data_IF_230052404964
#
_entry.id   IF_230052404964
#
_cell.length_a   1.000
_cell.length_b   1.000
_cell.length_c   1.000
_cell.angle_alpha   90.00
_cell.angle_beta   90.00
_cell.angle_gamma   90.00
#
_symmetry.space_group_name_H-M   'P 1'
#
loop_
_entity.id
_entity.type
_entity.pdbx_description
1 polymer ?
#
# COMPACT_ATOMS: atom_id res chain seq x y z
N UNK A 1 -69.43 33.44 30.86
CA UNK A 1 -68.08 32.80 30.93
C UNK A 1 -68.49 31.21 30.24
N UNK A 2 -68.74 31.90 28.79
CA UNK A 2 -68.86 30.28 27.70
C UNK A 2 -68.16 31.13 26.34
N UNK A 3 -67.43 32.51 26.06
CA UNK A 3 -67.43 32.46 24.64
C UNK A 3 -65.67 32.50 24.62
N UNK A 4 -64.97 32.33 25.52
CA UNK A 4 -63.45 32.37 25.77
C UNK A 4 -62.99 30.93 25.90
N UNK A 5 -63.77 29.73 26.08
CA UNK A 5 -63.71 28.60 26.02
C UNK A 5 -62.82 28.06 24.08
N UNK A 6 -63.56 28.66 22.65
CA UNK A 6 -62.47 28.05 21.76
C UNK A 6 -61.60 28.51 21.80
N UNK A 7 -60.87 30.02 22.56
CA UNK A 7 -60.13 30.83 22.52
C UNK A 7 -58.63 30.23 23.28
N UNK A 8 -58.91 29.54 24.37
CA UNK A 8 -57.99 28.48 25.49
C UNK A 8 -57.77 26.86 24.51
N UNK A 9 -59.31 26.33 24.36
CA UNK A 9 -58.75 25.52 22.90
C UNK A 9 -57.64 25.78 22.33
N UNK A 10 -58.29 27.09 21.61
CA UNK A 10 -56.82 27.40 20.29
C UNK A 10 -55.09 27.41 20.44
N UNK A 11 -55.59 28.08 22.17
CA UNK A 11 -54.18 28.18 22.20
C UNK A 11 -53.04 26.91 22.97
N UNK A 12 -53.83 26.46 23.56
CA UNK A 12 -53.23 24.57 23.80
C UNK A 12 -53.23 23.54 22.79
N UNK A 13 -53.83 23.77 21.71
CA UNK A 13 -53.47 23.09 20.41
C UNK A 13 -52.38 23.80 19.87
N UNK A 14 -52.41 24.93 19.00
CA UNK A 14 -51.13 25.42 19.05
C UNK A 14 -49.74 25.60 20.03
N UNK A 15 -49.75 25.78 21.20
CA UNK A 15 -48.58 25.24 22.29
C UNK A 15 -48.23 24.12 22.88
N UNK A 16 -49.19 22.93 22.09
CA UNK A 16 -48.63 21.68 22.37
C UNK A 16 -47.80 20.56 21.01
N UNK A 17 -48.01 21.56 19.73
CA UNK A 17 -47.31 21.24 18.54
C UNK A 17 -46.03 21.64 18.79
N UNK A 18 -46.05 22.90 19.34
CA UNK A 18 -44.35 23.47 19.65
C UNK A 18 -43.77 22.80 21.03
N UNK A 19 -44.22 22.02 21.29
CA UNK A 19 -43.64 21.59 23.02
C UNK A 19 -43.20 20.18 22.43
N UNK A 20 -44.12 19.16 21.18
CA UNK A 20 -43.80 18.09 20.66
C UNK A 20 -42.62 17.96 19.84
N UNK A 21 -42.79 19.21 18.79
CA UNK A 21 -41.22 19.02 18.29
C UNK A 21 -40.14 19.93 18.97
N UNK A 22 -40.13 19.94 19.97
CA UNK A 22 -38.70 20.38 20.83
C UNK A 22 -38.38 19.32 21.42
N UNK A 23 -38.68 18.36 21.83
CA UNK A 23 -38.67 16.78 22.73
C UNK A 23 -38.27 15.82 21.69
N UNK A 24 -37.61 16.02 20.40
CA UNK A 24 -37.64 15.18 19.28
C UNK A 24 -36.00 15.49 18.84
N UNK A 25 -34.76 15.66 20.11
CA UNK A 25 -33.62 16.23 19.75
C UNK A 25 -32.86 14.32 20.02
N UNK A 26 -32.11 13.99 18.93
CA UNK A 26 -31.45 12.87 18.78
C UNK A 26 -30.51 12.58 20.62
N UNK A 27 -30.34 11.46 20.26
CA UNK A 27 -30.11 10.91 21.46
C UNK A 27 -28.05 11.27 21.65
N UNK A 28 -27.86 12.44 22.29
CA UNK A 28 -26.74 12.70 21.98
C UNK A 28 -26.13 11.11 23.15
N UNK A 29 -25.37 10.63 22.24
CA UNK A 29 -24.37 9.62 22.41
C UNK A 29 -22.95 10.24 23.40
N UNK A 30 -22.55 9.34 23.88
CA UNK A 30 -20.78 10.19 24.57
C UNK A 30 -20.15 10.70 23.60
N UNK A 31 -19.95 11.99 23.81
CA UNK A 31 -18.86 12.39 23.55
C UNK A 31 -17.94 11.96 23.99
N UNK A 32 -16.97 11.13 22.68
CA UNK A 32 -15.62 10.52 22.13
C UNK A 32 -15.49 12.26 21.71
N UNK A 33 -14.71 12.98 22.58
CA UNK A 33 -13.92 13.88 21.92
C UNK A 33 -13.26 13.54 20.70
N UNK A 34 -13.55 13.56 19.07
CA UNK A 34 -12.70 13.25 18.52
C UNK A 34 -12.13 15.08 17.86
N UNK A 35 -10.74 14.85 18.72
CA UNK A 35 -9.68 15.37 18.89
C UNK A 35 -9.35 15.22 17.13
N UNK A 36 -9.97 15.88 16.06
CA UNK A 36 -9.59 16.66 14.93
C UNK A 36 -8.15 17.18 15.13
N UNK A 37 -7.03 16.34 15.83
CA UNK A 37 -5.75 16.98 15.01
C UNK A 37 -6.53 15.76 14.06
N UNK A 38 -5.56 16.45 12.56
CA UNK A 38 -5.49 15.80 11.24
C UNK A 38 -3.89 15.07 11.58
N UNK A 39 -4.27 14.11 11.61
CA UNK A 39 -3.31 13.25 11.64
C UNK A 39 -3.22 12.68 10.19
N UNK A 40 -1.61 13.33 9.94
CA UNK A 40 -1.44 13.46 8.65
C UNK A 40 -1.93 11.66 7.36
N UNK A 41 -2.51 11.45 6.54
CA UNK A 41 -2.98 10.49 6.03
C UNK A 41 -1.42 9.04 5.98
N UNK A 42 -0.17 9.93 5.93
CA UNK A 42 0.75 9.18 6.26
C UNK A 42 0.91 8.55 7.51
N UNK A 43 0.76 9.14 8.86
CA UNK A 43 0.26 9.04 10.31
C UNK A 43 -0.63 7.82 10.25
N UNK A 44 -2.13 7.86 9.51
CA UNK A 44 -2.92 6.63 9.92
C UNK A 44 -2.37 5.22 8.23
N UNK A 45 -1.47 5.61 7.88
CA UNK A 45 -1.34 4.69 7.10
C UNK A 45 0.01 3.75 8.04
N UNK A 46 1.04 4.86 8.81
CA UNK A 46 2.08 3.70 9.42
C UNK A 46 1.49 3.25 10.46
N UNK A 47 0.21 3.85 11.53
CA UNK A 47 -0.59 3.26 12.94
C UNK A 47 -1.24 2.37 11.84
N UNK A 48 -1.94 2.20 10.89
CA UNK A 48 -2.71 0.81 9.84
C UNK A 48 -1.57 -0.37 10.08
N UNK A 49 -0.42 0.41 9.29
CA UNK A 49 0.66 -0.90 9.49
C UNK A 49 0.90 -1.44 10.79
N UNK A 50 1.25 -0.63 11.99
CA UNK A 50 1.93 -0.98 13.01
C UNK A 50 0.36 -1.81 13.93
N UNK A 51 -0.41 -1.26 13.80
CA UNK A 51 -2.02 -1.79 14.77
C UNK A 51 -1.96 -3.30 13.84
N UNK A 52 -1.82 -3.36 12.76
CA UNK A 52 -2.30 -4.76 11.88
C UNK A 52 -3.44 -4.69 11.18
N UNK A 53 -4.49 -3.65 11.62
CA UNK A 53 -5.44 -3.26 10.80
C UNK A 53 -5.05 -3.83 8.92
N UNK A 54 -6.47 -4.45 8.44
CA UNK A 54 -6.83 -4.50 7.34
C UNK A 54 -6.93 -3.03 6.99
N UNK A 55 -6.35 -2.72 6.36
CA UNK A 55 -6.39 -1.29 5.38
C UNK A 55 -5.79 -1.82 3.87
N UNK A 56 -6.72 -0.90 2.58
CA UNK A 56 -6.56 -0.81 1.50
C UNK A 56 -5.73 0.68 1.17
N UNK A 57 -4.40 0.58 0.16
CA UNK A 57 -4.06 2.20 -0.13
C UNK A 57 -4.14 2.06 -1.06
N UNK A 58 -4.12 3.34 -2.15
CA UNK A 58 -4.43 3.50 -3.51
C UNK A 58 -3.71 4.43 -3.33
N UNK A 59 -2.58 4.61 -3.93
CA UNK A 59 -1.45 5.92 -4.67
C UNK A 59 -1.86 5.47 -6.32
N UNK A 60 -1.93 7.11 -7.03
CA UNK A 60 -2.34 7.30 -8.09
C UNK A 60 -1.12 8.70 -8.63
N UNK A 61 -0.65 8.53 -9.62
CA UNK A 61 0.00 9.41 -10.52
C UNK A 61 0.07 9.47 -12.17
N UNK A 62 -0.64 10.64 -12.29
CA UNK A 62 -1.12 10.11 -13.98
C UNK A 62 -1.40 9.10 -14.18
N UNK A 63 -1.40 8.30 -15.32
CA UNK A 63 -1.62 6.67 -15.33
C UNK A 63 -1.10 5.43 -14.57
N UNK A 64 -0.12 5.80 -13.52
CA UNK A 64 0.22 5.19 -13.05
C UNK A 64 -0.13 4.93 -11.37
N UNK A 65 -0.97 3.58 -11.13
CA UNK A 65 -1.61 2.99 -10.08
C UNK A 65 -1.28 2.26 -9.01
N UNK A 66 -1.21 2.39 -7.76
CA UNK A 66 -0.85 1.51 -6.94
C UNK A 66 -1.76 0.96 -6.14
N UNK A 67 -1.87 -0.38 -5.54
CA UNK A 67 -3.08 -0.64 -4.34
C UNK A 67 -2.43 -1.51 -3.49
N UNK A 68 -1.97 -1.23 -2.32
CA UNK A 68 -1.69 -1.87 -1.15
C UNK A 68 -2.52 -2.06 -0.35
N UNK A 69 -2.62 -3.55 -0.31
CA UNK A 69 -3.59 -4.59 0.74
C UNK A 69 -2.28 -4.73 1.83
N UNK A 70 -3.08 -4.10 3.18
CA UNK A 70 -2.09 -5.00 4.42
C UNK A 70 -2.92 -5.62 5.05
N UNK A 71 -2.28 -6.61 5.92
CA UNK A 71 -3.38 -7.02 7.00
C UNK A 71 -2.17 -7.80 8.28
N UNK A 72 -1.95 -7.53 9.00
CA UNK A 72 -1.09 -7.29 10.13
C UNK A 72 0.48 -7.24 9.32
N UNK A 73 1.36 -8.66 9.41
CA UNK A 73 2.87 -8.16 8.67
C UNK A 73 2.49 -8.70 7.12
N UNK A 74 1.13 -8.96 6.95
CA UNK A 74 1.27 -9.48 5.25
C UNK A 74 0.95 -7.90 4.35
N UNK A 75 1.90 -7.99 3.37
CA UNK A 75 1.10 -6.96 2.32
C UNK A 75 0.70 -7.56 0.78
N UNK A 76 0.05 -7.46 0.09
CA UNK A 76 0.21 -7.63 -1.56
C UNK A 76 0.06 -6.26 -2.13
N UNK A 77 0.32 -6.28 -3.28
CA UNK A 77 0.59 -4.81 -4.06
C UNK A 77 0.44 -4.99 -5.61
N UNK A 78 -0.45 -3.99 -5.98
CA UNK A 78 -0.70 -4.33 -7.29
C UNK A 78 -0.39 -3.05 -8.04
N UNK A 79 0.54 -3.06 -9.00
CA UNK A 79 1.19 -1.92 -9.88
C UNK A 79 0.86 -1.82 -11.06
N UNK A 80 0.32 -0.77 -11.57
CA UNK A 80 -0.65 -0.54 -12.90
C UNK A 80 0.30 0.35 -13.44
N UNK A 81 1.16 0.40 -14.31
CA UNK A 81 1.66 1.31 -15.28
C UNK A 81 1.65 1.46 -16.68
N UNK A 82 1.43 2.33 -17.23
CA UNK A 82 1.83 2.71 -19.22
C UNK A 82 3.59 2.62 -19.30
N UNK A 83 3.60 1.72 -19.97
CA UNK A 83 4.87 1.64 -20.52
C UNK A 83 4.86 1.44 -22.30
N UNK A 84 5.35 2.29 -23.34
CA UNK A 84 5.71 2.44 -24.34
C UNK A 84 3.85 2.36 -24.83
N UNK A 85 3.06 3.14 -24.43
CA UNK A 85 1.36 2.69 -24.51
C UNK A 85 0.99 1.08 -23.73
N UNK A 86 1.78 0.61 -23.61
CA UNK A 86 1.28 -0.40 -23.35
C UNK A 86 1.00 -0.85 -21.58
N UNK A 87 -0.28 -1.45 -21.14
CA UNK A 87 -0.34 -1.07 -19.73
C UNK A 87 0.58 -2.50 -19.24
N UNK A 88 1.15 -2.12 -18.15
CA UNK A 88 1.76 -3.61 -17.73
C UNK A 88 1.48 -4.05 -15.84
N UNK A 89 0.91 -4.81 -15.42
CA UNK A 89 0.21 -4.86 -14.13
C UNK A 89 1.22 -6.15 -13.68
N UNK A 90 1.81 -5.27 -12.65
CA UNK A 90 3.16 -6.38 -11.75
C UNK A 90 2.53 -6.11 -10.12
N UNK A 91 2.77 -7.26 -9.75
CA UNK A 91 2.20 -7.66 -8.62
C UNK A 91 3.50 -8.32 -7.59
N UNK A 92 2.92 -7.89 -5.79
CA UNK A 92 3.87 -8.33 -5.36
C UNK A 92 3.24 -8.69 -4.05
N UNK A 93 3.80 -10.06 -3.46
CA UNK A 93 3.00 -10.24 -2.37
C UNK A 93 4.36 -10.45 -1.01
N UNK A 94 3.75 -10.35 0.29
CA UNK A 94 4.78 -10.36 1.23
C UNK A 94 3.97 -11.28 2.22
N UNK A 95 4.19 -12.50 2.57
CA UNK A 95 3.69 -13.48 3.27
C UNK A 95 3.95 -13.94 4.55
N UNK A 96 5.20 -12.52 5.01
CA UNK A 96 5.79 -12.57 6.18
C UNK A 96 7.47 -13.97 6.11
N UNK A 97 7.16 -14.63 5.30
CA UNK A 97 8.57 -15.36 5.12
C UNK A 97 8.88 -15.44 4.02
N UNK A 98 8.25 -15.17 2.82
CA UNK A 98 9.00 -14.87 1.29
C UNK A 98 8.07 -13.36 0.68
N UNK A 99 8.66 -13.19 -0.18
CA UNK A 99 8.43 -12.14 -0.87
C UNK A 99 8.48 -12.41 -2.87
N UNK A 100 7.24 -12.24 -3.01
CA UNK A 100 6.68 -12.72 -4.36
C UNK A 100 6.49 -11.50 -5.45
N UNK A 101 7.15 -11.24 -6.64
CA UNK A 101 6.95 -10.90 -7.65
C UNK A 101 6.76 -11.41 -8.95
N UNK A 102 5.76 -11.00 -9.55
CA UNK A 102 5.15 -11.19 -10.67
C UNK A 102 4.65 -10.26 -11.84
N UNK A 103 4.51 -10.39 -13.24
CA UNK A 103 4.05 -9.87 -14.11
C UNK A 103 3.10 -10.45 -14.60
N UNK A 104 1.42 -9.76 -15.00
CA UNK A 104 0.62 -10.53 -15.39
C UNK A 104 0.84 -11.20 -17.07
N UNK A 105 0.17 -12.31 -17.06
CA UNK A 105 0.36 -12.37 -18.17
C UNK A 105 1.59 -13.44 -18.54
N UNK A 106 2.80 -13.26 -17.42
CA UNK A 106 3.77 -14.31 -17.30
C UNK A 106 3.09 -15.55 -16.14
N UNK A 107 4.38 -16.66 -17.04
CA UNK A 107 4.07 -17.72 -15.92
C UNK A 107 5.14 -18.05 -15.11
N UNK A 108 6.22 -17.20 -15.17
CA UNK A 108 7.39 -17.16 -14.08
C UNK A 108 7.48 -15.92 -13.21
N UNK A 109 7.63 -16.07 -12.54
CA UNK A 109 7.97 -15.13 -11.26
C UNK A 109 8.53 -15.37 -10.19
N UNK A 110 9.44 -14.56 -9.17
CA UNK A 110 10.44 -14.54 -8.49
C UNK A 110 10.04 -14.82 -7.06
N UNK A 111 10.55 -15.49 -6.28
CA UNK A 111 10.69 -15.74 -4.71
C UNK A 111 11.70 -15.19 -3.95
N UNK A 112 11.49 -14.69 -3.18
CA UNK A 112 12.63 -14.52 -2.17
C UNK A 112 12.72 -14.86 -0.89
N UNK A 113 13.31 -15.52 -0.13
CA UNK A 113 13.42 -15.95 1.31
C UNK A 113 13.64 -14.42 2.12
N UNK A 114 12.80 -13.63 3.11
CA UNK A 114 13.17 -12.61 3.69
C UNK A 114 13.86 -12.64 4.73
N UNK A 115 14.11 -14.32 5.63
CA UNK A 115 14.54 -14.33 6.60
C UNK A 115 16.28 -14.77 6.40
N UNK A 116 16.35 -15.22 4.98
CA UNK A 116 18.12 -15.71 4.90
C UNK A 116 19.14 -15.02 3.39
N UNK A 117 17.90 -13.57 3.12
CA UNK A 117 18.84 -12.74 2.11
C UNK A 117 18.88 -11.66 2.63
N UNK A 118 20.27 -11.50 3.09
CA UNK A 118 20.46 -10.04 3.10
C UNK A 118 19.88 -9.42 1.82
N UNK A 119 19.07 -8.33 1.74
CA UNK A 119 18.35 -7.24 0.91
C UNK A 119 19.80 -6.47 0.62
N UNK A 120 20.12 -7.16 -0.50
CA UNK A 120 21.16 -6.29 -1.25
C UNK A 120 21.33 -4.82 -1.35
N UNK A 121 21.97 -4.13 -0.71
CA UNK A 121 21.74 -2.38 -0.97
C UNK A 121 20.94 -2.41 -2.31
N UNK A 122 19.96 -1.62 -2.47
CA UNK A 122 19.21 -2.11 -3.63
C UNK A 122 19.91 -0.96 -4.18
N UNK A 123 20.58 -1.44 -5.12
CA UNK A 123 21.19 -0.57 -6.18
C UNK A 123 20.09 -0.06 -7.45
N UNK A 124 20.13 1.29 -7.65
CA UNK A 124 19.25 2.03 -8.22
C UNK A 124 18.55 1.56 -9.66
N UNK A 125 19.04 0.31 -10.57
CA UNK A 125 18.38 0.07 -11.85
C UNK A 125 17.68 -1.34 -11.37
N UNK A 126 16.35 -0.75 -11.98
CA UNK A 126 15.19 -1.93 -12.42
C UNK A 126 14.58 -2.50 -11.61
N UNK A 127 14.41 -2.47 -10.37
CA UNK A 127 13.37 -2.62 -9.63
C UNK A 127 12.44 -0.78 -9.66
N UNK A 128 11.23 -0.87 -10.05
CA UNK A 128 10.26 0.13 -9.37
C UNK A 128 9.98 0.49 -8.18
N UNK A 129 11.05 1.44 -7.88
CA UNK A 129 11.25 1.78 -6.26
C UNK A 129 9.74 1.88 -5.54
N UNK A 130 9.31 1.14 -4.86
CA UNK A 130 8.10 0.98 -4.26
C UNK A 130 8.30 1.90 -3.54
N UNK A 131 7.21 3.37 -3.04
CA UNK A 131 7.45 4.20 -1.58
C UNK A 131 8.10 3.85 -0.43
N UNK A 132 8.87 3.93 0.04
CA UNK A 132 9.31 4.27 1.69
C UNK A 132 8.47 5.14 2.45
N UNK A 133 7.46 4.73 3.03
CA UNK A 133 6.81 5.76 3.67
C UNK A 133 6.81 5.62 5.32
N UNK A 134 8.47 5.25 5.56
CA UNK A 134 9.23 5.45 7.08
C UNK A 134 8.88 6.86 7.73
N UNK A 135 8.34 7.68 7.09
CA UNK A 135 8.40 9.57 7.83
C UNK A 135 6.81 9.85 7.21
N UNK A 136 6.67 11.30 7.73
CA UNK A 136 5.58 11.91 7.34
C UNK A 136 6.31 12.36 6.17
N UNK A 137 7.62 13.16 5.73
CA UNK A 137 8.76 13.72 4.89
C UNK A 137 8.50 13.50 4.14
N UNK A 138 8.43 11.81 4.24
CA UNK A 138 8.54 10.75 3.03
C UNK A 138 7.03 11.07 1.93
N UNK A 139 5.91 10.71 3.13
CA UNK A 139 4.48 11.00 2.81
C UNK A 139 4.13 12.51 1.46
N UNK A 140 4.93 13.49 2.25
CA UNK A 140 4.75 14.75 1.82
C UNK A 140 5.57 15.01 0.52
N UNK A 141 7.31 13.95 0.22
CA UNK A 141 7.71 14.32 -0.75
C UNK A 141 6.46 13.69 -1.84
N UNK A 142 6.38 12.82 -1.63
CA UNK A 142 5.44 11.94 -2.82
C UNK A 142 3.94 12.70 -3.04
N UNK A 143 3.73 13.74 -1.91
CA UNK A 143 2.76 14.17 -2.46
C UNK A 143 2.97 15.78 -3.75
N UNK A 144 4.35 16.12 -3.41
CA UNK A 144 4.92 17.39 -4.04
C UNK A 144 5.04 16.81 -5.49
N UNK A 145 5.66 15.48 -5.82
CA UNK A 145 5.48 14.79 -6.71
C UNK A 145 4.32 14.65 -7.53
N UNK A 146 3.31 15.09 -6.94
CA UNK A 146 1.48 14.46 -7.92
C UNK A 146 0.90 13.28 -7.75
N UNK A 147 1.52 12.01 -6.33
CA UNK A 147 0.40 11.51 -5.67
C UNK A 147 -0.73 11.74 -5.64
N UNK A 148 -1.50 11.40 -5.40
CA UNK A 148 -2.64 11.28 -4.52
C UNK A 148 -2.94 10.07 -3.98
N UNK A 149 -2.71 9.69 -2.30
CA UNK A 149 -2.39 9.07 -2.23
C UNK A 149 -4.24 8.55 -1.01
N UNK A 150 -4.66 7.88 -0.72
CA UNK A 150 -5.69 7.41 -0.15
C UNK A 150 -5.57 6.19 0.61
N UNK A 151 -6.03 5.95 2.24
CA UNK A 151 -6.20 4.78 2.64
C UNK A 151 -7.21 4.89 3.45
N UNK A 152 -8.01 3.00 3.48
CA UNK A 152 -9.17 3.53 4.27
C UNK A 152 -9.32 1.74 4.55
N UNK A 153 -9.55 1.89 6.01
CA UNK A 153 -10.27 0.68 6.69
C UNK A 153 -11.39 -0.51 5.70
N UNK A 154 -10.76 -1.45 5.50
CA UNK A 154 -11.32 -2.06 4.68
C UNK A 154 -11.18 -3.90 5.15
N UNK A 155 -11.93 -4.73 4.45
CA UNK A 155 -11.80 -6.40 5.10
C UNK A 155 -11.35 -6.77 3.73
N UNK A 156 -9.98 -7.26 4.26
CA UNK A 156 -9.26 -8.03 3.09
C UNK A 156 -8.92 -9.66 3.70
N UNK A 157 -9.39 -10.98 3.09
CA UNK A 157 -9.78 -11.74 2.59
C UNK A 157 -8.03 -12.43 3.20
N UNK A 158 -7.64 -13.59 3.84
CA UNK A 158 -6.25 -13.99 4.03
C UNK A 158 -5.95 -14.69 2.12
N UNK A 159 -6.78 -15.01 1.70
CA UNK A 159 -6.43 -15.49 0.51
C UNK A 159 -6.09 -14.63 -0.40
N UNK A 160 -6.22 -13.36 -0.12
CA UNK A 160 -5.27 -12.10 -0.84
C UNK A 160 -3.48 -12.05 -0.77
N UNK A 161 -3.25 -12.48 -0.06
CA UNK A 161 -1.95 -13.04 0.51
C UNK A 161 -1.47 -14.44 -0.13
N UNK A 162 -1.90 -14.94 -0.67
CA UNK A 162 -1.56 -16.17 -1.21
C UNK A 162 -1.19 -16.24 -2.37
N UNK A 163 0.28 -16.36 -3.04
CA UNK A 163 0.68 -16.35 -4.57
C UNK A 163 -0.62 -17.37 -5.78
N UNK A 164 -0.33 -16.72 -6.66
CA UNK A 164 -1.08 -17.61 -7.64
C UNK A 164 -0.53 -18.85 -8.00
N UNK A 165 -1.03 -19.69 -8.59
CA UNK A 165 -0.14 -21.42 -8.64
C UNK A 165 -0.51 -21.86 -9.92
N UNK A 166 -0.47 -20.88 -10.64
CA UNK A 166 -0.20 -20.84 -12.19
C UNK A 166 0.39 -20.31 -12.63
N UNK A 167 2.09 -19.69 -11.86
CA UNK A 167 2.82 -18.94 -11.77
C UNK A 167 3.76 -19.82 -11.06
N UNK A 168 5.44 -20.11 -11.81
CA UNK A 168 6.90 -20.79 -11.29
C UNK A 168 7.21 -19.76 -10.84
N UNK A 169 7.05 -19.80 -9.66
CA UNK A 169 8.38 -18.87 -8.67
C UNK A 169 9.76 -19.23 -8.38
N UNK A 170 10.81 -18.88 -9.26
CA UNK A 170 11.87 -19.31 -9.44
C UNK A 170 12.61 -18.39 -8.15
N UNK A 171 13.20 -18.83 -6.78
CA UNK A 171 14.37 -18.41 -6.27
C UNK A 171 15.79 -17.98 -6.67
N UNK A 172 15.98 -16.82 -7.42
CA UNK A 172 17.36 -15.77 -7.99
C UNK A 172 18.05 -16.15 -6.50
N UNK A 173 18.10 -16.47 -5.86
CA UNK A 173 19.41 -16.73 -4.55
C UNK A 173 19.91 -17.78 -4.50
N UNK A 174 18.87 -19.04 -4.81
CA UNK A 174 19.43 -20.12 -5.11
C UNK A 174 20.41 -20.85 -6.88
N UNK A 175 20.18 -19.93 -7.25
CA UNK A 175 20.95 -19.64 -8.76
C UNK A 175 22.26 -19.70 -8.32
N UNK A 176 22.44 -17.78 -7.26
CA UNK A 176 23.37 -17.22 -7.70
C UNK A 176 24.80 -18.12 -6.75
N UNK A 177 23.97 -19.16 -5.57
CA UNK A 177 24.82 -20.03 -4.81
C UNK A 177 25.08 -21.31 -5.82
N UNK A 178 24.74 -21.56 -6.79
CA UNK A 178 25.04 -22.40 -7.64
C UNK A 178 26.21 -21.77 -8.36
N UNK A 179 26.42 -20.64 -8.38
CA UNK A 179 27.76 -20.34 -9.41
C UNK A 179 28.71 -19.59 -8.16
N UNK A 180 29.56 -20.71 -8.02
CA UNK A 180 30.57 -20.28 -7.38
C UNK A 180 31.22 -18.98 -7.66
N UNK A 181 30.93 -17.91 -7.14
CA UNK A 181 32.22 -16.80 -7.29
C UNK A 181 33.34 -16.68 -7.40
N UNK A 182 33.87 -17.46 -6.26
CA UNK A 182 35.26 -17.67 -6.96
C UNK A 182 35.23 -18.47 -8.30
N UNK A 183 35.12 -19.14 -8.37
CA UNK A 183 35.21 -19.55 -10.43
C UNK A 183 35.21 -18.63 -11.50
N UNK A 184 34.21 -17.31 -11.27
CA UNK A 184 33.87 -16.08 -12.00
C UNK A 184 34.91 -15.29 -12.10
N UNK A 185 35.64 -14.96 -10.75
CA UNK A 185 36.75 -14.69 -9.90
C UNK A 185 38.31 -14.89 -10.76
N UNK A 186 38.19 -16.30 -10.84
CA UNK A 186 39.11 -16.85 -11.36
C UNK A 186 39.41 -16.63 -13.59
N UNK A 187 37.84 -16.65 -13.80
CA UNK A 187 37.94 -16.34 -14.84
C UNK A 187 38.02 -15.35 -15.73
N UNK A 188 37.72 -14.28 -14.54
CA UNK A 188 37.97 -12.71 -14.77
C UNK A 188 39.54 -12.52 -15.01
N UNK A 189 40.24 -13.15 -13.92
CA UNK A 189 41.64 -12.90 -14.03
C UNK A 189 41.84 -13.83 -15.24
N UNK A 190 41.60 -14.78 -15.36
CA UNK A 190 41.92 -15.61 -17.10
C UNK A 190 41.59 -15.18 -18.09
N UNK A 191 40.70 -14.28 -18.03
CA UNK A 191 40.41 -13.20 -19.62
C UNK A 191 40.98 -11.79 -19.30
N UNK A 192 41.38 -11.14 -18.16
CA UNK A 192 41.63 -10.01 -17.83
C UNK A 192 43.17 -9.77 -18.55
N UNK A 193 43.84 -10.35 -18.87
CA UNK A 193 45.50 -10.49 -19.27
C UNK A 193 45.66 -10.51 -20.84
N UNK A 194 45.01 -10.90 -21.58
CA UNK A 194 44.62 -10.86 -23.02
C UNK A 194 44.11 -9.55 -23.93
N UNK A 195 43.98 -8.20 -23.09
CA UNK A 195 43.95 -6.96 -23.64
C UNK A 195 45.28 -5.91 -23.13
N UNK A 196 46.76 -6.61 -23.45
CA UNK A 196 47.34 -5.36 -23.51
C UNK A 196 49.01 -6.21 -24.07
N UNK A 197 48.62 -6.36 -25.43
CA UNK A 197 49.63 -6.51 -26.34
C UNK A 197 49.35 -6.09 -27.79
N UNK A 198 48.59 -4.91 -28.29
CA UNK A 198 49.34 -4.51 -29.54
C UNK A 198 49.08 -3.09 -29.25
N UNK A 199 50.36 -2.57 -30.80
CA UNK A 199 50.63 -0.97 -30.65
C UNK A 199 51.41 -0.33 -29.93
N UNK A 200 52.90 -0.63 -29.78
CA UNK A 200 53.78 1.16 -29.65
C UNK A 200 54.02 1.07 -31.02
N UNK A 201 54.50 1.99 -31.89
CA UNK A 201 55.01 2.51 -32.58
C UNK A 201 55.97 2.48 -33.25
#
# INVERSE_FOLDING_TARGET
MKKFLPLILLIILLGGIGYYLKTKSPSVSPNTQTVSQSMSEAEEFAKAIESGRPTLCTMARNTDKMEYFLKGKKMYVNMTNIIENKTVISHMINDEKYLYLWTDGQKQGSKMNLLTSPLPNASPTSTPSSPKFESQSDYEGLKAEGYTINCQASNIDDTAFVPPQDVNFIDPSSLLQQFDLSKLQELQSQYGEEEMETDNP
#
